data_IF_829312689406
#
_entry.id   IF_829312689406
#
_cell.length_a   1.000
_cell.length_b   1.000
_cell.length_c   1.000
_cell.angle_alpha   90.00
_cell.angle_beta   90.00
_cell.angle_gamma   90.00
#
_symmetry.space_group_name_H-M   'P 1'
#
loop_
_entity.id
_entity.type
_entity.pdbx_description
1 polymer ?
#
# COMPACT_ATOMS: atom_id res chain seq x y z
N UNK A 1 76.46 -8.12 -59.60
CA UNK A 1 75.28 -7.59 -60.48
C UNK A 1 74.41 -7.96 -58.99
N UNK A 2 74.28 -7.02 -57.96
CA UNK A 2 73.75 -7.00 -56.43
C UNK A 2 72.63 -6.52 -56.42
N UNK A 3 71.40 -7.68 -55.83
CA UNK A 3 69.96 -6.93 -55.33
C UNK A 3 69.56 -6.52 -54.57
N UNK A 4 69.72 -5.12 -53.55
CA UNK A 4 69.06 -4.97 -52.64
C UNK A 4 67.66 -5.53 -52.23
N UNK A 5 67.66 -6.19 -50.86
CA UNK A 5 67.01 -6.28 -50.02
C UNK A 5 65.50 -4.93 -49.50
N UNK A 6 64.27 -5.27 -50.13
CA UNK A 6 63.42 -4.30 -50.19
C UNK A 6 62.66 -4.59 -48.58
N UNK A 7 63.31 -3.58 -47.67
CA UNK A 7 62.47 -3.55 -46.40
C UNK A 7 61.01 -3.58 -46.98
N UNK A 8 59.90 -4.09 -46.19
CA UNK A 8 58.35 -3.60 -45.74
C UNK A 8 58.37 -2.94 -44.58
N UNK A 9 57.97 -1.67 -44.60
CA UNK A 9 57.60 -1.16 -43.71
C UNK A 9 55.99 -1.75 -43.08
N UNK A 10 55.91 -2.58 -41.86
CA UNK A 10 54.76 -2.72 -40.99
C UNK A 10 54.23 -1.30 -40.73
N UNK A 11 52.89 -1.34 -40.86
CA UNK A 11 52.47 -0.08 -40.29
C UNK A 11 51.94 -0.55 -39.43
N UNK A 12 52.25 0.28 -37.81
CA UNK A 12 51.55 0.18 -36.83
C UNK A 12 50.24 0.97 -36.55
N UNK A 13 49.17 0.29 -36.51
CA UNK A 13 47.71 1.02 -36.28
C UNK A 13 47.92 1.09 -35.01
N UNK A 14 47.36 2.31 -34.11
CA UNK A 14 47.48 2.38 -32.94
C UNK A 14 46.25 1.73 -32.65
N UNK A 15 45.77 1.03 -31.84
CA UNK A 15 44.78 0.57 -30.91
C UNK A 15 43.81 1.60 -30.17
N UNK A 16 42.92 2.02 -30.83
CA UNK A 16 42.20 2.93 -29.68
C UNK A 16 41.38 2.25 -28.67
N UNK A 17 41.74 1.88 -27.72
CA UNK A 17 41.24 1.79 -26.30
C UNK A 17 39.70 2.74 -26.44
N UNK A 18 38.59 2.56 -26.55
CA UNK A 18 37.58 3.10 -26.00
C UNK A 18 37.35 3.19 -24.59
N UNK A 19 37.66 3.78 -23.83
CA UNK A 19 37.11 3.70 -22.49
C UNK A 19 36.10 3.88 -22.34
N UNK A 20 34.79 2.84 -22.14
CA UNK A 20 33.41 2.96 -21.61
C UNK A 20 33.43 3.90 -20.32
N UNK A 21 33.04 5.08 -20.13
CA UNK A 21 32.41 5.53 -19.21
C UNK A 21 31.46 4.96 -18.53
N UNK A 22 31.29 3.82 -17.64
CA UNK A 22 30.34 3.34 -16.92
C UNK A 22 30.16 4.12 -16.14
N UNK A 23 28.61 4.50 -16.73
CA UNK A 23 27.55 5.28 -15.49
C UNK A 23 27.35 4.59 -14.18
N UNK A 24 28.72 5.39 -13.38
CA UNK A 24 28.03 5.02 -12.31
C UNK A 24 26.45 5.19 -11.44
N UNK A 25 25.80 4.71 -11.96
CA UNK A 25 24.20 5.06 -11.54
C UNK A 25 24.34 5.31 -9.81
N UNK A 26 24.67 5.67 -9.05
CA UNK A 26 24.21 6.41 -7.61
C UNK A 26 23.00 5.75 -7.37
N UNK A 27 22.84 4.27 -6.51
CA UNK A 27 21.88 3.86 -6.29
C UNK A 27 20.41 5.21 -5.98
N UNK A 28 19.59 4.60 -6.37
CA UNK A 28 18.81 6.09 -5.96
C UNK A 28 18.37 6.21 -4.30
N UNK A 29 18.24 7.47 -3.86
CA UNK A 29 17.72 7.46 -1.93
C UNK A 29 16.81 6.25 -2.10
N UNK A 30 17.34 6.27 -0.49
CA UNK A 30 16.02 5.12 0.25
C UNK A 30 15.44 5.86 1.22
N UNK A 31 14.93 5.46 2.21
CA UNK A 31 13.96 6.08 2.99
C UNK A 31 13.51 7.70 2.91
N UNK A 32 13.02 8.71 4.22
CA UNK A 32 11.67 9.66 3.97
C UNK A 32 12.49 10.24 2.62
N UNK A 33 13.55 11.08 2.19
CA UNK A 33 13.46 12.00 0.65
C UNK A 33 12.66 11.23 -0.24
N UNK A 34 13.16 9.49 -0.57
CA UNK A 34 12.60 9.12 -1.63
C UNK A 34 10.85 8.79 -1.48
N UNK A 35 10.76 8.79 -0.35
CA UNK A 35 9.57 8.38 0.20
C UNK A 35 8.58 9.64 -0.18
N UNK A 36 9.02 10.78 0.11
CA UNK A 36 8.14 12.27 -0.28
C UNK A 36 8.50 12.08 -2.21
N UNK A 37 9.53 11.94 -2.46
CA UNK A 37 9.46 11.77 -3.95
C UNK A 37 7.77 10.75 -4.47
N UNK A 38 8.10 9.56 -4.16
CA UNK A 38 7.15 9.02 -4.71
C UNK A 38 5.98 8.80 -3.92
N UNK A 39 5.40 9.84 -3.27
CA UNK A 39 4.21 10.10 -2.84
C UNK A 39 3.78 11.05 -3.56
N UNK A 40 4.44 11.88 -4.18
CA UNK A 40 3.86 12.84 -5.13
C UNK A 40 2.51 12.38 -6.07
N UNK A 41 3.19 11.03 -6.81
CA UNK A 41 2.45 9.91 -7.57
C UNK A 41 0.89 9.40 -7.00
N UNK A 42 1.04 9.79 -5.29
CA UNK A 42 -0.50 9.19 -4.48
C UNK A 42 -0.99 10.21 -4.39
N UNK A 43 -0.17 11.86 -4.37
CA UNK A 43 -1.28 13.04 -4.09
C UNK A 43 -2.68 13.21 -4.67
N UNK A 44 -2.65 13.15 -6.16
CA UNK A 44 -3.97 13.39 -7.13
C UNK A 44 -4.83 12.43 -6.45
N UNK A 45 -4.62 11.64 -5.74
CA UNK A 45 -5.71 10.63 -5.03
C UNK A 45 -5.77 10.64 -3.87
N UNK A 46 -4.81 10.83 -2.95
CA UNK A 46 -4.79 10.59 -1.80
C UNK A 46 -4.08 12.41 -0.84
N UNK A 47 -4.09 13.35 -1.62
CA UNK A 47 -4.32 14.63 -1.44
C UNK A 47 -2.47 14.61 -0.33
N UNK A 48 -2.12 16.02 -0.49
CA UNK A 48 -0.61 16.23 -0.34
C UNK A 48 -0.69 15.92 1.36
N UNK A 49 -1.30 15.85 2.09
CA UNK A 49 -1.78 15.67 3.10
C UNK A 49 -2.37 14.16 3.84
N UNK A 50 -1.90 13.15 2.76
CA UNK A 50 -2.56 11.99 3.03
C UNK A 50 -4.19 12.29 3.43
N UNK A 51 -4.64 12.50 3.08
CA UNK A 51 -6.28 12.96 4.02
C UNK A 51 -7.16 11.98 3.17
N UNK A 52 -6.84 11.57 2.19
CA UNK A 52 -7.89 11.08 0.96
C UNK A 52 -9.30 11.78 -0.03
N UNK A 53 -9.42 11.29 -0.64
CA UNK A 53 -10.54 11.27 -1.17
C UNK A 53 -12.19 10.81 -1.49
N UNK A 54 -13.03 11.16 -1.11
CA UNK A 54 -14.71 10.19 -0.56
C UNK A 54 -14.74 10.13 -2.17
N UNK A 55 -14.93 11.25 -2.89
CA UNK A 55 -15.40 11.60 -4.27
C UNK A 55 -15.17 10.24 -5.66
N UNK A 56 -13.96 10.05 -5.35
CA UNK A 56 -12.57 9.06 -5.57
C UNK A 56 -12.69 7.61 -5.01
N UNK A 57 -13.35 7.23 -3.96
CA UNK A 57 -12.95 6.53 -3.32
C UNK A 57 -11.55 6.65 -2.72
N UNK A 58 -10.86 7.09 -2.44
CA UNK A 58 -9.13 7.29 -2.35
C UNK A 58 -9.63 7.38 -0.69
N UNK A 59 -9.06 6.65 0.22
CA UNK A 59 -8.93 6.78 1.86
C UNK A 59 -7.61 8.11 2.08
N UNK A 60 -8.16 7.99 3.30
CA UNK A 60 -7.06 8.49 4.49
C UNK A 60 -5.93 7.63 4.45
N UNK A 61 -5.18 7.76 4.60
CA UNK A 61 -3.57 6.96 4.91
C UNK A 61 -2.53 7.68 5.77
N UNK A 62 -2.53 8.58 6.00
CA UNK A 62 -1.85 9.74 6.86
C UNK A 62 -1.53 9.00 8.29
N UNK A 63 -0.01 9.26 8.77
CA UNK A 63 -0.13 8.11 10.20
C UNK A 63 -0.34 6.95 10.13
N UNK A 64 -0.83 5.92 9.17
CA UNK A 64 -1.39 4.49 9.51
C UNK A 64 0.07 4.01 9.30
N UNK A 65 0.56 2.93 10.35
CA UNK A 65 1.69 2.45 10.73
C UNK A 65 2.50 1.94 9.03
N UNK A 66 3.56 1.82 9.60
CA UNK A 66 4.52 1.64 8.05
C UNK A 66 4.80 0.18 8.03
N UNK A 67 3.74 -0.86 8.73
CA UNK A 67 4.41 -2.26 8.16
C UNK A 67 2.85 -2.40 7.39
N UNK A 68 1.72 -1.75 8.32
CA UNK A 68 0.65 -2.39 7.13
C UNK A 68 0.36 -1.47 5.98
N UNK A 69 0.99 -0.04 5.91
CA UNK A 69 1.58 0.78 4.56
C UNK A 69 1.76 -0.20 3.29
N UNK A 70 2.88 -0.90 3.87
CA UNK A 70 3.81 -1.90 3.12
C UNK A 70 2.99 -3.62 2.53
N UNK A 71 2.52 -3.88 3.77
CA UNK A 71 1.92 -5.13 3.55
C UNK A 71 0.51 -4.69 2.75
N UNK A 72 0.10 -3.41 2.52
CA UNK A 72 -1.02 -3.46 1.74
C UNK A 72 -0.79 -3.71 0.11
N UNK A 73 0.18 -2.40 0.00
CA UNK A 73 1.22 -1.95 -0.92
C UNK A 73 1.67 -3.64 -1.70
N UNK A 74 2.42 -4.51 -1.09
CA UNK A 74 2.54 -5.62 -1.30
C UNK A 74 1.62 -6.27 -2.17
N UNK A 75 0.51 -6.69 -1.02
CA UNK A 75 -0.85 -7.28 -1.56
C UNK A 75 -0.87 -6.85 -2.66
N UNK A 76 -1.37 -5.49 -3.17
CA UNK A 76 -1.75 -4.81 -4.08
C UNK A 76 -0.69 -5.54 -5.51
N UNK A 77 0.93 -5.71 -5.31
CA UNK A 77 1.78 -6.11 -6.35
C UNK A 77 1.45 -7.36 -6.56
N UNK A 78 1.20 -8.03 -5.65
CA UNK A 78 1.22 -9.61 -5.53
C UNK A 78 -0.31 -10.09 -5.96
N UNK A 79 -0.93 -9.06 -6.30
CA UNK A 79 -2.22 -9.38 -6.63
C UNK A 79 -3.41 -9.99 -5.89
N UNK A 80 -3.02 -10.15 -4.47
CA UNK A 80 -4.17 -10.26 -3.79
C UNK A 80 -5.19 -9.27 -3.01
N UNK A 81 -5.21 -7.89 -3.96
CA UNK A 81 -6.17 -7.04 -3.90
C UNK A 81 -5.91 -6.31 -5.08
N UNK A 82 -6.79 -5.53 -5.68
CA UNK A 82 -7.04 -4.95 -6.86
C UNK A 82 -7.29 -5.84 -8.35
N UNK A 83 -7.93 -6.93 -7.93
CA UNK A 83 -8.29 -7.72 -8.98
C UNK A 83 -9.64 -8.18 -9.46
N UNK A 84 -10.16 -7.76 -8.59
CA UNK A 84 -11.93 -8.54 -8.26
C UNK A 84 -12.64 -7.11 -9.21
N UNK A 85 -13.64 -8.06 -10.02
CA UNK A 85 -14.04 -6.25 -10.81
C UNK A 85 -15.07 -5.67 -10.14
N UNK A 86 -15.56 -6.02 -8.43
CA UNK A 86 -16.40 -5.30 -7.77
C UNK A 86 -15.67 -4.33 -7.26
N UNK A 87 -14.55 -4.45 -6.82
CA UNK A 87 -13.36 -3.38 -5.84
C UNK A 87 -12.83 -2.69 -7.05
N UNK A 88 -13.94 -1.66 -7.13
CA UNK A 88 -12.86 -0.40 -8.51
C UNK A 88 -12.31 -0.12 -7.94
N UNK A 89 -12.10 0.38 -6.54
CA UNK A 89 -11.07 1.09 -5.90
C UNK A 89 -9.34 0.50 -5.67
N UNK A 90 -10.02 -0.91 -5.35
CA UNK A 90 -8.64 -1.22 -5.45
C UNK A 90 -7.72 -2.21 -6.96
N UNK A 91 -8.93 -2.02 -8.38
CA UNK A 91 -8.65 -1.63 -9.59
C UNK A 91 -7.82 -0.63 -10.02
N UNK A 92 -8.35 0.31 -9.16
CA UNK A 92 -7.79 1.28 -9.35
C UNK A 92 -6.18 1.81 -8.52
N UNK A 93 -6.23 1.22 -7.49
CA UNK A 93 -5.29 1.93 -6.20
C UNK A 93 -4.01 0.50 -6.95
N UNK A 94 -4.10 -0.93 -7.50
CA UNK A 94 -3.14 -1.62 -7.65
C UNK A 94 -2.15 -1.31 -8.85
N UNK A 95 -2.50 -0.57 -9.78
CA UNK A 95 -1.68 -0.15 -11.25
C UNK A 95 -0.31 0.77 -10.28
N UNK A 96 -0.80 1.90 -9.40
CA UNK A 96 -0.01 2.57 -8.73
C UNK A 96 0.90 1.84 -7.76
N UNK A 97 0.62 1.02 -6.68
CA UNK A 97 1.28 0.09 -6.08
C UNK A 97 2.40 -1.05 -7.24
N UNK A 98 1.99 -1.39 -7.92
CA UNK A 98 2.50 -2.05 -9.24
C UNK A 98 3.81 -1.04 -9.94
N UNK A 99 3.47 0.05 -10.03
CA UNK A 99 4.78 1.00 -10.51
C UNK A 99 6.31 1.49 -9.23
N UNK A 100 6.14 0.95 -8.08
CA UNK A 100 7.07 0.64 -7.56
C UNK A 100 7.82 -0.24 -7.65
N UNK A 101 8.38 -0.13 -8.03
CA UNK A 101 9.37 -1.32 -8.88
C UNK A 101 10.81 -1.65 -8.40
N UNK A 102 11.46 -0.21 -8.00
CA UNK A 102 12.68 -0.38 -7.14
C UNK A 102 12.66 -1.43 -5.76
N UNK A 103 13.94 -1.73 -5.72
CA UNK A 103 14.09 -2.19 -4.18
C UNK A 103 13.99 -0.78 -3.27
N UNK A 104 13.48 -0.97 -2.03
CA UNK A 104 13.45 0.05 -0.86
C UNK A 104 12.19 1.05 -1.41
N UNK A 105 11.52 1.18 -2.20
CA UNK A 105 10.23 1.90 -2.98
C UNK A 105 8.99 2.00 -2.15
N UNK A 106 8.61 0.83 -1.43
CA UNK A 106 7.71 0.46 -0.91
C UNK A 106 8.35 1.09 0.73
N UNK A 107 9.21 0.55 1.05
CA UNK A 107 9.57 0.87 2.51
C UNK A 107 9.75 1.95 2.90
N UNK A 108 10.10 3.35 1.51
CA UNK A 108 10.29 4.46 1.70
C UNK A 108 9.03 5.41 1.69
N UNK A 109 8.24 5.20 0.82
CA UNK A 109 6.73 5.55 0.68
C UNK A 109 6.35 5.59 1.67
N UNK A 110 6.21 4.11 2.44
CA UNK A 110 5.36 3.74 3.73
C UNK A 110 6.08 4.62 4.82
N UNK A 111 7.31 4.49 5.18
CA UNK A 111 7.79 5.14 5.90
C UNK A 111 7.24 6.87 5.83
N UNK A 112 7.70 7.35 4.61
CA UNK A 112 6.98 8.96 4.59
C UNK A 112 5.28 9.10 4.81
N UNK A 113 4.82 8.27 4.47
CA UNK A 113 3.62 8.58 4.89
C UNK A 113 3.08 8.15 6.67
N UNK A 114 3.94 7.07 7.09
CA UNK A 114 3.65 6.80 8.18
C UNK A 114 4.18 8.13 9.24
N UNK A 115 5.11 8.87 8.47
CA UNK A 115 5.57 10.30 9.63
C UNK A 115 4.54 11.21 9.50
N UNK A 116 3.29 11.10 8.62
CA UNK A 116 2.81 11.98 8.71
C UNK A 116 1.85 12.13 9.88
N UNK A 117 0.99 13.34 10.53
CA UNK A 117 0.14 13.12 11.51
C UNK A 117 -1.16 12.29 11.33
N UNK A 118 -1.32 11.84 12.23
CA UNK A 118 -2.63 10.40 12.34
C UNK A 118 -3.83 11.57 11.70
N UNK A 119 -4.79 11.49 11.47
CA UNK A 119 -6.12 12.13 11.91
C UNK A 119 -7.27 11.09 11.50
N UNK A 120 -8.27 11.43 11.94
CA UNK A 120 -9.42 10.38 12.32
C UNK A 120 -10.82 11.56 11.69
N UNK A 121 -11.00 10.99 10.04
CA UNK A 121 -11.86 11.39 9.33
C UNK A 121 -12.80 11.42 9.67
N UNK A 122 -14.22 12.42 9.49
CA UNK A 122 -15.59 12.55 10.52
C UNK A 122 -16.26 11.79 9.48
N UNK A 123 -17.17 10.96 10.61
CA UNK A 123 -18.22 9.97 10.53
C UNK A 123 -19.49 10.81 9.19
N UNK A 124 -19.05 9.47 7.99
CA UNK A 124 -20.42 9.60 7.08
C UNK A 124 -21.56 8.56 6.93
N UNK A 125 -21.25 7.62 7.77
CA UNK A 125 -22.12 6.60 7.89
C UNK A 125 -23.44 6.61 9.56
N UNK A 126 -24.43 6.20 9.16
CA UNK A 126 -25.36 6.25 10.67
C UNK A 126 -25.78 5.15 10.57
N UNK A 127 -24.64 4.33 11.04
CA UNK A 127 -25.19 2.80 11.45
C UNK A 127 -25.57 3.11 13.18
N UNK A 128 -26.09 2.32 14.12
CA UNK A 128 -26.39 2.36 15.69
C UNK A 128 -25.14 1.37 15.88
N UNK A 129 -24.42 2.19 16.89
CA UNK A 129 -23.28 2.51 17.85
C UNK A 129 -23.91 1.13 18.55
N UNK A 130 -24.92 1.21 19.49
CA UNK A 130 -25.18 0.38 20.40
C UNK A 130 -25.42 -0.93 19.90
N UNK A 131 -25.85 -0.77 18.79
CA UNK A 131 -25.61 -2.45 18.04
C UNK A 131 -24.46 -3.13 17.79
N UNK A 132 -23.79 -2.25 16.69
CA UNK A 132 -22.36 -2.37 16.54
C UNK A 132 -21.25 -2.74 17.80
N UNK A 133 -21.39 -2.20 19.06
CA UNK A 133 -21.05 -2.60 20.03
C UNK A 133 -20.18 -3.55 20.62
N UNK A 134 -21.87 -4.83 20.19
CA UNK A 134 -22.08 -5.99 20.16
C UNK A 134 -21.67 -6.82 19.23
N UNK A 135 -21.76 -6.26 18.04
CA UNK A 135 -20.65 -7.23 16.87
C UNK A 135 -19.14 -6.70 17.29
N UNK A 136 -18.45 -5.88 17.87
CA UNK A 136 -17.03 -5.30 17.99
C UNK A 136 -16.88 -6.45 18.45
N UNK A 137 -17.79 -7.35 19.87
CA UNK A 137 -16.66 -8.22 20.70
C UNK A 137 -15.84 -9.04 19.89
N UNK A 138 -15.61 -9.26 18.64
CA UNK A 138 -15.19 -10.48 18.26
C UNK A 138 -13.91 -9.89 17.62
N UNK A 139 -13.53 -8.69 16.78
CA UNK A 139 -12.97 -8.01 16.61
C UNK A 139 -12.21 -7.38 17.67
N UNK A 140 -12.31 -7.16 19.25
CA UNK A 140 -11.39 -6.68 19.97
C UNK A 140 -10.08 -7.76 19.93
N UNK A 141 -10.14 -8.91 20.03
CA UNK A 141 -9.13 -9.92 20.18
C UNK A 141 -7.99 -9.55 18.97
N UNK A 142 -8.08 -8.91 17.97
CA UNK A 142 -7.29 -8.39 16.73
C UNK A 142 -6.79 -7.06 16.37
N UNK A 143 -8.45 -6.40 17.13
CA UNK A 143 -8.19 -5.16 16.31
C UNK A 143 -8.20 -3.54 18.10
N UNK A 144 -8.27 -4.39 19.37
CA UNK A 144 -8.13 -3.72 20.85
C UNK A 144 -9.33 -3.68 20.80
N UNK A 145 -9.58 -3.28 22.16
CA UNK A 145 -10.64 -2.45 22.54
C UNK A 145 -11.09 -1.05 22.10
N UNK A 146 -9.38 -0.17 21.81
CA UNK A 146 -9.34 1.13 21.73
C UNK A 146 -9.56 1.48 20.19
N UNK A 147 -9.73 0.07 19.17
CA UNK A 147 -9.55 0.16 18.02
C UNK A 147 -8.06 0.50 16.98
N UNK A 148 -7.01 0.25 17.62
CA UNK A 148 -5.70 0.73 17.92
C UNK A 148 -4.88 -0.29 16.99
N UNK A 149 -5.34 -1.66 16.81
CA UNK A 149 -4.93 -2.95 16.50
C UNK A 149 -3.86 -3.08 17.07
N UNK A 150 -2.45 -4.71 16.48
CA UNK A 150 -1.92 -5.08 17.51
C UNK A 150 -0.61 -5.12 15.85
N UNK A 151 0.48 -4.90 16.06
CA UNK A 151 0.98 -5.15 14.86
C UNK A 151 1.36 -6.49 15.21
N UNK A 152 2.07 -7.05 15.79
CA UNK A 152 2.18 -8.75 16.30
C UNK A 152 1.41 -9.72 15.49
N UNK A 153 -0.13 -9.11 15.68
CA UNK A 153 -1.32 -9.58 15.33
C UNK A 153 -1.56 -9.46 13.23
N UNK A 154 -0.71 -8.40 13.07
CA UNK A 154 -0.90 -7.85 12.37
C UNK A 154 -2.54 -7.30 11.81
N UNK A 155 -2.95 -6.66 12.45
CA UNK A 155 -4.25 -6.05 13.02
C UNK A 155 -4.37 -4.18 12.87
N UNK A 156 -4.37 -3.72 11.98
CA UNK A 156 -4.55 -2.41 11.68
C UNK A 156 -5.04 -1.71 12.54
N UNK A 157 -4.86 -0.51 12.94
CA UNK A 157 -5.88 0.66 13.17
C UNK A 157 -7.26 0.77 12.39
N UNK A 158 -8.17 0.62 13.27
CA UNK A 158 -9.39 1.16 12.18
C UNK A 158 -10.22 1.89 12.67
N UNK A 159 -9.52 3.02 13.70
CA UNK A 159 -10.02 4.32 14.33
C UNK A 159 -9.99 5.17 13.41
N UNK A 160 -8.27 4.84 12.77
CA UNK A 160 -8.34 6.27 11.47
C UNK A 160 -8.38 5.71 10.38
N UNK A 161 -9.34 5.36 10.14
CA UNK A 161 -9.74 4.96 8.75
C UNK A 161 -11.36 5.75 8.60
N UNK A 162 -11.42 6.08 7.24
CA UNK A 162 -12.86 6.30 6.64
C UNK A 162 -13.98 5.57 7.07
N UNK A 163 -15.06 5.63 7.53
CA UNK A 163 -16.43 5.13 7.93
C UNK A 163 -16.38 4.26 6.58
N UNK A 164 -16.75 4.83 5.37
CA UNK A 164 -17.00 4.54 4.30
C UNK A 164 -15.94 3.40 3.80
N UNK A 165 -14.73 3.86 3.53
CA UNK A 165 -13.64 2.97 3.46
C UNK A 165 -13.69 1.35 4.26
N UNK A 166 -14.22 1.45 5.38
CA UNK A 166 -13.73 0.04 6.19
C UNK A 166 -15.40 -0.60 5.80
N UNK A 167 -16.54 0.06 5.51
CA UNK A 167 -17.54 -0.54 5.04
C UNK A 167 -16.87 -0.96 3.60
N UNK A 168 -16.79 -0.37 2.80
CA UNK A 168 -16.37 -1.27 1.22
C UNK A 168 -15.15 -2.53 1.84
N UNK A 169 -14.57 -2.01 2.79
CA UNK A 169 -13.11 -3.15 3.15
C UNK A 169 -14.05 -4.52 3.74
N UNK A 170 -14.85 -4.33 4.33
CA UNK A 170 -15.83 -5.04 4.77
C UNK A 170 -16.49 -6.05 3.87
N UNK A 171 -17.18 -5.43 3.00
CA UNK A 171 -18.12 -5.92 1.70
C UNK A 171 -16.78 -6.61 0.91
N UNK A 172 -15.76 -5.97 0.76
CA UNK A 172 -14.73 -6.86 -0.22
C UNK A 172 -14.18 -8.43 0.47
N UNK A 173 -14.30 -8.27 1.63
CA UNK A 173 -13.33 -9.49 2.52
C UNK A 173 -14.70 -10.61 2.49
N UNK A 174 -15.75 -9.82 2.94
CA UNK A 174 -17.01 -10.47 2.82
C UNK A 174 -17.76 -11.39 0.93
N UNK A 175 -17.09 -10.83 0.14
CA UNK A 175 -17.09 -11.33 -1.13
C UNK A 175 -16.58 -11.89 -1.84
N UNK A 176 -15.02 -12.06 -1.30
CA UNK A 176 -13.94 -12.06 -1.73
C UNK A 176 -13.12 -11.84 -2.46
N UNK A 177 -13.42 -10.31 -2.80
CA UNK A 177 -12.61 -9.36 -3.49
C UNK A 177 -11.24 -9.50 -2.49
N UNK A 178 -11.18 -9.25 -1.19
CA UNK A 178 -10.00 -9.25 -0.81
C UNK A 178 -9.98 -10.45 0.55
N UNK A 179 -8.97 -11.21 1.01
CA UNK A 179 -8.58 -12.67 1.74
C UNK A 179 -9.28 -13.38 1.05
N UNK A 180 -8.72 -13.65 -0.72
CA UNK A 180 -9.02 -15.18 -0.78
C UNK A 180 -7.85 -15.58 -1.55
N UNK A 181 -6.87 -15.04 -1.17
CA UNK A 181 -5.76 -15.96 -1.65
C UNK A 181 -4.80 -16.60 -0.64
N UNK A 182 -4.82 -17.60 -0.83
CA UNK A 182 -4.25 -18.76 -0.14
C UNK A 182 -3.14 -18.16 0.75
N UNK A 183 -2.62 -17.50 0.18
CA UNK A 183 -0.91 -17.27 0.76
C UNK A 183 -1.40 -15.84 1.50
N UNK A 184 -2.32 -15.14 1.46
CA UNK A 184 -3.12 -13.83 2.86
C UNK A 184 -3.49 -14.46 3.82
N UNK A 185 -2.82 -14.68 4.71
CA UNK A 185 -3.37 -15.65 5.77
C UNK A 185 -4.21 -14.66 6.37
N UNK A 186 -3.56 -13.06 6.73
CA UNK A 186 -4.30 -12.03 7.48
C UNK A 186 -5.60 -11.76 6.72
N UNK A 187 -5.89 -11.78 5.48
CA UNK A 187 -6.82 -11.77 4.48
C UNK A 187 -7.71 -12.77 4.58
N UNK A 188 -7.10 -13.83 4.99
CA UNK A 188 -8.33 -14.85 5.02
C UNK A 188 -8.88 -14.45 6.38
N UNK A 189 -8.45 -14.71 7.33
CA UNK A 189 -8.70 -14.24 8.86
C UNK A 189 -9.93 -12.95 9.02
N UNK A 190 -9.75 -12.02 8.08
CA UNK A 190 -10.73 -10.83 7.96
C UNK A 190 -11.98 -11.20 7.35
N UNK A 191 -11.49 -12.29 6.17
CA UNK A 191 -12.55 -12.66 5.34
C UNK A 191 -13.93 -14.02 6.46
N UNK A 192 -13.15 -14.61 6.92
CA UNK A 192 -14.16 -15.26 8.01
C UNK A 192 -14.88 -14.67 8.47
N UNK A 193 -14.20 -13.45 8.97
CA UNK A 193 -14.68 -13.02 10.51
C UNK A 193 -15.96 -11.85 9.73
N UNK A 194 -15.97 -11.32 8.20
CA UNK A 194 -16.65 -10.55 7.64
C UNK A 194 -17.56 -11.56 7.13
N UNK A 195 -17.65 -12.76 6.68
CA UNK A 195 -18.68 -13.42 5.88
C UNK A 195 -20.08 -13.76 6.81
N UNK A 196 -19.86 -13.30 8.00
CA UNK A 196 -21.56 -13.64 8.78
C UNK A 196 -21.74 -11.88 9.05
N UNK A 197 -21.43 -10.71 8.69
CA UNK A 197 -21.72 -9.41 8.58
C UNK A 197 -22.70 -9.25 7.37
N UNK A 198 -24.08 -8.76 7.89
CA UNK A 198 -25.00 -7.96 7.04
C UNK A 198 -24.65 -6.97 6.57
N UNK A 199 -25.55 -6.14 5.45
CA UNK A 199 -24.84 -4.98 5.47
C UNK A 199 -25.24 -3.87 6.39
N UNK A 200 -26.22 -4.20 7.23
CA UNK A 200 -26.54 -3.41 8.71
C UNK A 200 -25.80 -3.80 9.71
N UNK A 201 -25.11 -4.72 9.58
CA UNK A 201 -24.33 -5.00 10.91
C UNK A 201 -22.59 -4.49 10.27
N UNK A 202 -22.30 -4.39 9.12
CA UNK A 202 -21.11 -3.70 8.39
C UNK A 202 -21.77 -2.02 9.37
N UNK A 203 -22.76 -1.53 9.19
CA UNK A 203 -22.70 -0.09 9.37
C UNK A 203 -22.53 0.20 11.01
N UNK A 204 -23.65 -0.75 11.47
CA UNK A 204 -23.73 -0.27 12.88
C UNK A 204 -22.30 -1.00 13.31
N UNK A 205 -21.10 -1.39 13.38
CA UNK A 205 -19.87 -2.06 13.98
C UNK A 205 -18.83 -0.97 13.28
N UNK A 206 -19.13 -0.41 12.52
CA UNK A 206 -18.20 0.80 12.06
C UNK A 206 -19.09 2.44 12.77
N UNK A 207 -20.22 2.70 13.22
CA UNK A 207 -20.55 3.49 13.87
C UNK A 207 -20.39 2.87 15.47
N UNK A 208 -20.09 2.10 15.76
CA UNK A 208 -19.11 1.97 17.09
C UNK A 208 -17.80 2.63 17.27
N UNK A 209 -17.46 1.33 16.21
CA UNK A 209 -15.77 1.53 16.11
C UNK A 209 -15.21 3.42 15.71
N UNK A 210 -15.96 4.57 15.60
CA UNK A 210 -16.11 5.76 15.35
C UNK A 210 -16.63 6.50 16.72
N UNK A 211 -17.09 5.77 18.06
CA UNK A 211 -16.79 6.23 19.02
C UNK A 211 -15.91 5.84 19.63
N UNK A 212 -14.62 5.21 19.35
CA UNK A 212 -13.73 4.72 19.86
C UNK A 212 -12.36 6.17 20.57
N UNK A 213 -12.93 6.74 19.04
CA UNK A 213 -11.86 7.62 18.58
C UNK A 213 -11.58 9.07 20.01
#
# INVERSE_FOLDING_TARGET
MMTRPRFSRAAILPLVVAAVAGCDATPPPVGMTRGAELFETCVPCHGAAATGNADIEAPSIAGLPQWYIEAQLQAFQAGWRGKHAEDLAGLRMRPMAVSLTREGDIESVAQYVASMPAIYPESTLHGNAGAGAASYQVCVACHGADGLGDETLRSPPIVQLNDWYLAQELRNFRIGARGANPADTWGLTMRANAAVLTDQAIEDVIAYVQTLR
#
